data_IF_832607160450
#
_entry.id   IF_832607160450
#
_cell.length_a   1.000
_cell.length_b   1.000
_cell.length_c   1.000
_cell.angle_alpha   90.00
_cell.angle_beta   90.00
_cell.angle_gamma   90.00
#
_symmetry.space_group_name_H-M   'P 1'
#
loop_
_entity.id
_entity.type
_entity.pdbx_description
1 polymer ?
#
# COMPACT_ATOMS: atom_id res chain seq x y z
N UNK A 1 -17.13 -4.66 -9.19
CA UNK A 1 -16.52 -4.66 -10.36
C UNK A 1 -16.01 -2.75 -10.32
N UNK A 2 -14.33 -2.65 -9.94
CA UNK A 2 -14.08 -1.07 -10.07
C UNK A 2 -13.50 -1.23 -11.07
N UNK A 3 -13.98 -0.22 -12.48
CA UNK A 3 -13.30 -0.13 -13.76
C UNK A 3 -12.57 1.55 -13.14
N UNK A 4 -10.94 0.95 -13.44
CA UNK A 4 -9.88 2.77 -13.37
C UNK A 4 -10.38 3.01 -14.87
N UNK A 5 -10.51 4.41 -15.32
CA UNK A 5 -10.15 4.49 -16.68
C UNK A 5 -9.44 5.77 -16.54
N UNK A 6 -7.98 5.15 -17.52
CA UNK A 6 -6.87 6.33 -17.34
C UNK A 6 -6.86 6.66 -18.81
N UNK A 7 -6.86 8.39 -19.31
CA UNK A 7 -7.17 9.00 -20.25
C UNK A 7 -5.81 9.68 -20.07
N UNK A 8 -4.80 9.70 -21.05
CA UNK A 8 -3.62 10.11 -21.12
C UNK A 8 -3.15 11.65 -21.45
N UNK A 9 -2.00 11.77 -20.41
CA UNK A 9 -1.19 13.38 -20.98
C UNK A 9 -2.11 14.74 -20.05
N UNK A 10 -1.74 14.84 -19.03
CA UNK A 10 -0.94 15.73 -17.78
C UNK A 10 -1.39 15.08 -16.41
N UNK A 11 -0.90 15.38 -15.08
CA UNK A 11 -0.65 14.85 -14.38
C UNK A 11 -2.17 14.04 -13.60
N UNK A 12 -2.63 12.80 -13.75
CA UNK A 12 -3.93 12.46 -13.46
C UNK A 12 -4.23 12.47 -11.87
N UNK A 13 -4.76 13.67 -11.74
CA UNK A 13 -5.69 14.08 -10.81
C UNK A 13 -6.74 12.73 -10.19
N UNK A 14 -6.40 11.80 -9.46
CA UNK A 14 -7.52 10.74 -8.94
C UNK A 14 -8.91 11.46 -8.61
N UNK A 15 -9.49 11.54 -9.51
CA UNK A 15 -11.06 11.90 -8.99
C UNK A 15 -11.68 11.06 -8.26
N UNK A 16 -11.67 10.61 -7.45
CA UNK A 16 -12.54 9.76 -6.76
C UNK A 16 -14.22 10.07 -6.95
N UNK A 17 -15.26 9.22 -7.65
CA UNK A 17 -16.50 9.81 -7.07
C UNK A 17 -17.45 10.08 -6.00
N UNK A 18 -17.92 11.14 -5.95
CA UNK A 18 -18.33 12.04 -4.80
C UNK A 18 -19.58 11.23 -4.27
N UNK A 19 -19.76 10.37 -4.06
CA UNK A 19 -20.85 9.47 -3.38
C UNK A 19 -20.84 7.96 -2.74
N UNK A 20 -20.07 8.22 -1.73
CA UNK A 20 -20.44 6.98 -1.28
C UNK A 20 -18.81 7.47 0.54
N UNK A 21 -19.34 8.81 0.81
CA UNK A 21 -18.11 8.68 2.23
C UNK A 21 -17.01 9.55 1.06
N UNK A 22 -16.16 10.21 2.19
CA UNK A 22 -14.99 11.39 1.76
C UNK A 22 -13.76 10.71 1.85
N UNK A 23 -12.78 10.72 1.56
CA UNK A 23 -11.68 10.00 1.71
C UNK A 23 -10.63 10.97 1.82
N UNK A 24 -10.35 11.80 3.86
CA UNK A 24 -9.45 12.70 4.21
C UNK A 24 -7.62 12.58 4.00
N UNK A 25 -7.68 11.41 4.04
CA UNK A 25 -6.27 11.07 3.96
C UNK A 25 -5.96 9.77 3.03
N UNK A 26 -5.17 10.02 2.12
CA UNK A 26 -4.38 9.64 0.77
C UNK A 26 -3.20 9.67 1.27
N UNK A 27 -2.51 8.38 1.28
CA UNK A 27 -1.17 7.98 1.19
C UNK A 27 -0.72 7.38 -0.25
N UNK A 28 0.40 8.04 -1.14
CA UNK A 28 0.36 7.26 -2.33
C UNK A 28 2.24 7.32 -2.42
N UNK A 29 2.80 6.38 -3.03
CA UNK A 29 4.18 6.54 -3.73
C UNK A 29 3.95 6.09 -5.20
N UNK A 30 4.87 6.31 -5.83
CA UNK A 30 5.08 6.54 -7.52
C UNK A 30 6.11 5.76 -7.31
N UNK A 31 6.64 4.45 -8.23
CA UNK A 31 7.58 4.29 -8.65
C UNK A 31 7.95 5.45 -9.95
N UNK A 32 9.37 5.17 -10.32
CA UNK A 32 9.78 5.77 -11.50
C UNK A 32 8.83 5.66 -13.05
N UNK A 33 9.18 6.30 -13.69
CA UNK A 33 8.69 6.68 -15.31
C UNK A 33 7.64 5.40 -15.75
N UNK A 34 6.11 5.20 -15.39
CA UNK A 34 5.15 4.55 -15.60
C UNK A 34 5.27 3.02 -15.09
N UNK A 35 5.90 2.97 -13.61
CA UNK A 35 5.92 1.98 -13.12
C UNK A 35 4.32 2.03 -12.03
N UNK A 36 4.19 1.34 -11.68
CA UNK A 36 2.77 1.28 -11.11
C UNK A 36 3.13 2.09 -9.57
N UNK A 37 1.98 2.75 -9.00
CA UNK A 37 1.76 3.20 -7.94
C UNK A 37 0.87 2.45 -6.82
N UNK A 38 1.36 2.87 -5.87
CA UNK A 38 1.07 2.05 -4.69
C UNK A 38 0.33 3.41 -3.65
N UNK A 39 -0.98 2.94 -3.50
CA UNK A 39 -1.92 3.97 -2.50
C UNK A 39 -3.00 3.34 -1.35
N UNK A 40 -2.58 4.15 -0.21
CA UNK A 40 -3.60 3.44 0.60
C UNK A 40 -4.64 4.65 1.13
N UNK A 41 -5.73 4.53 1.31
CA UNK A 41 -6.86 5.74 1.48
C UNK A 41 -7.35 5.60 2.88
N UNK A 42 -7.89 6.29 3.62
CA UNK A 42 -8.42 5.75 5.12
C UNK A 42 -9.76 6.60 4.72
N UNK A 43 -10.78 6.04 5.33
CA UNK A 43 -12.04 6.66 4.78
C UNK A 43 -12.20 7.61 6.10
N UNK A 44 -12.69 9.02 5.92
CA UNK A 44 -13.27 9.98 7.24
C UNK A 44 -13.92 9.05 8.37
N UNK A 45 -14.72 8.06 8.47
CA UNK A 45 -15.23 7.44 9.08
C UNK A 45 -14.22 6.87 10.14
N UNK A 46 -13.21 6.43 9.88
CA UNK A 46 -11.96 5.94 10.72
C UNK A 46 -11.07 7.30 11.58
N UNK A 47 -10.97 7.34 12.79
CA UNK A 47 -10.18 7.99 13.69
C UNK A 47 -9.13 7.61 13.95
N UNK A 48 -8.34 7.80 12.51
CA UNK A 48 -6.99 7.22 12.54
C UNK A 48 -6.09 8.49 12.71
N UNK A 49 -5.20 8.59 13.83
CA UNK A 49 -3.91 9.70 14.09
C UNK A 49 -2.77 8.91 12.86
N UNK A 50 -1.80 9.36 12.12
CA UNK A 50 -1.21 9.26 11.11
C UNK A 50 0.02 10.43 12.13
N UNK A 51 1.08 8.79 12.59
CA UNK A 51 2.39 9.42 13.23
C UNK A 51 3.57 9.20 12.20
N UNK A 52 3.75 8.38 11.70
CA UNK A 52 4.61 8.15 10.40
C UNK A 52 4.28 7.95 8.82
N UNK A 53 4.80 8.06 7.94
CA UNK A 53 4.65 7.71 6.23
C UNK A 53 6.03 7.30 6.12
N UNK A 54 6.27 6.10 5.59
CA UNK A 54 7.44 5.80 5.51
C UNK A 54 7.15 5.46 3.40
N UNK A 55 8.00 5.82 2.88
CA UNK A 55 7.75 5.36 1.09
C UNK A 55 8.83 4.91 0.63
N UNK A 56 8.46 3.80 -0.19
CA UNK A 56 9.74 3.57 -0.23
C UNK A 56 10.34 4.23 -1.90
N UNK A 57 11.97 3.87 -2.48
CA UNK A 57 12.11 5.35 -3.12
C UNK A 57 11.71 4.51 -4.41
N UNK A 58 11.82 3.09 -4.87
CA UNK A 58 11.37 2.88 -5.94
C UNK A 58 10.00 2.79 -6.27
N UNK A 59 9.11 2.70 -5.09
CA UNK A 59 7.83 2.65 -5.26
C UNK A 59 6.86 1.56 -4.99
N UNK A 60 8.00 0.07 -4.07
CA UNK A 60 7.48 -1.01 -4.19
C UNK A 60 6.70 -0.82 -2.77
N UNK A 61 6.81 -0.14 -1.71
CA UNK A 61 6.13 0.05 -0.93
C UNK A 61 5.72 0.98 -0.31
N UNK A 62 4.40 1.20 0.92
CA UNK A 62 4.31 2.27 1.53
C UNK A 62 3.68 1.96 3.00
N UNK A 63 4.59 2.23 3.94
CA UNK A 63 3.64 2.28 5.39
C UNK A 63 3.32 3.34 5.45
N UNK A 64 2.11 3.02 6.23
CA UNK A 64 2.00 4.33 6.80
C UNK A 64 1.69 3.34 8.80
N UNK A 65 1.94 4.22 10.02
CA UNK A 65 1.96 4.39 11.22
C UNK A 65 0.86 5.45 11.73
N UNK A 66 0.02 4.74 12.74
CA UNK A 66 -0.36 5.86 13.21
C UNK A 66 -1.20 5.08 14.54
N UNK A 67 -2.64 5.42 15.18
CA UNK A 67 -3.46 5.28 15.99
C UNK A 67 -4.78 5.08 15.49
N UNK A 68 -5.22 4.11 16.16
CA UNK A 68 -7.46 4.67 16.44
C UNK A 68 -7.45 3.93 17.92
N UNK A 69 -8.85 4.56 18.18
CA UNK A 69 -8.69 4.36 19.91
C UNK A 69 -7.40 3.64 20.97
N UNK A 70 -6.73 4.79 20.81
CA UNK A 70 -4.78 4.51 21.35
C UNK A 70 -4.82 3.41 21.28
N UNK A 71 -4.78 2.45 20.06
CA UNK A 71 -4.36 1.03 19.43
C UNK A 71 -4.13 1.93 18.25
N UNK A 72 -1.95 1.29 18.68
CA UNK A 72 -1.19 1.54 17.14
C UNK A 72 -1.21 0.42 16.82
N UNK A 73 -2.05 0.85 15.18
CA UNK A 73 -1.67 0.26 13.83
C UNK A 73 -0.45 0.97 12.95
N UNK A 74 -0.22 -0.38 11.85
CA UNK A 74 1.02 -0.30 11.38
C UNK A 74 0.28 -0.59 10.05
N UNK A 75 0.01 -0.15 8.98
CA UNK A 75 -0.77 -0.85 7.54
C UNK A 75 0.84 -0.56 6.66
N UNK A 76 0.85 -1.79 5.92
CA UNK A 76 2.20 -1.80 4.88
C UNK A 76 1.19 -2.33 3.58
N UNK A 77 1.44 -1.35 2.27
CA UNK A 77 0.68 -2.09 0.87
C UNK A 77 2.32 -2.34 0.18
N UNK A 78 2.42 -3.24 -0.28
CA UNK A 78 3.26 -3.78 -0.67
C UNK A 78 3.05 -4.46 -2.40
N UNK A 79 3.87 -3.92 -3.31
CA UNK A 79 3.78 -4.23 -4.64
C UNK A 79 5.24 -4.67 -5.31
N UNK A 80 4.83 -6.04 -5.64
CA UNK A 80 6.19 -7.13 -6.14
C UNK A 80 6.36 -7.24 -7.45
N UNK A 81 7.79 -6.44 -8.17
CA UNK A 81 7.80 -6.74 -9.50
C UNK A 81 7.77 -8.00 -9.69
N UNK A 82 7.13 -8.41 -10.59
CA UNK A 82 6.96 -9.78 -11.37
C UNK A 82 8.41 -10.31 -11.57
N UNK A 83 9.15 -10.32 -11.96
CA UNK A 83 10.31 -10.41 -12.23
C UNK A 83 11.34 -10.82 -10.98
N UNK A 84 11.93 -11.66 -10.50
CA UNK A 84 12.25 -12.44 -9.12
C UNK A 84 11.81 -11.72 -7.76
N UNK A 85 10.18 -12.46 -7.95
CA UNK A 85 9.02 -11.74 -7.25
C UNK A 85 9.73 -12.47 -5.30
N UNK A 86 10.46 -13.60 -5.29
CA UNK A 86 10.33 -14.45 -4.18
C UNK A 86 11.71 -14.09 -3.33
N UNK A 87 12.30 -13.63 -4.51
CA UNK A 87 13.93 -13.19 -3.76
C UNK A 87 13.84 -11.73 -3.34
N UNK A 88 12.59 -11.20 -4.00
CA UNK A 88 12.43 -9.38 -3.70
C UNK A 88 11.94 -9.63 -2.26
N UNK A 89 10.59 -10.07 -2.64
CA UNK A 89 9.53 -10.32 -0.98
C UNK A 89 10.75 -10.97 0.18
N UNK A 90 11.29 -11.77 0.05
CA UNK A 90 12.23 -11.86 1.14
C UNK A 90 13.28 -11.30 1.53
N UNK A 91 13.78 -10.47 0.90
CA UNK A 91 14.92 -9.41 1.25
C UNK A 91 14.23 -7.97 2.08
N UNK A 92 13.32 -7.56 1.70
CA UNK A 92 12.22 -6.50 1.40
C UNK A 92 11.59 -7.31 3.13
N UNK A 93 10.44 -8.17 3.29
CA UNK A 93 9.99 -8.98 4.49
C UNK A 93 11.65 -8.51 5.52
N UNK A 94 12.95 -9.22 5.41
CA UNK A 94 13.82 -9.20 6.32
C UNK A 94 14.02 -7.90 6.70
N UNK A 95 14.54 -6.34 5.65
CA UNK A 95 15.12 -5.75 6.21
C UNK A 95 13.69 -4.90 6.76
N UNK A 96 12.24 -5.36 7.31
CA UNK A 96 11.04 -4.92 7.45
C UNK A 96 10.98 -5.57 8.97
N UNK A 97 11.22 -6.42 9.20
CA UNK A 97 11.70 -7.22 10.53
C UNK A 97 10.94 -6.36 11.63
N UNK A 98 12.21 -5.46 11.57
CA UNK A 98 12.66 -4.47 13.31
C UNK A 98 11.30 -3.39 13.51
N UNK A 99 10.25 -3.18 11.98
CA UNK A 99 8.94 -2.27 12.10
C UNK A 99 7.82 -3.33 12.13
N UNK A 100 7.73 -4.81 11.59
CA UNK A 100 6.50 -5.51 12.28
C UNK A 100 6.41 -5.90 13.37
N UNK A 101 5.62 -5.61 14.04
CA UNK A 101 4.60 -6.29 14.99
C UNK A 101 3.52 -6.47 14.86
N UNK A 102 2.50 -6.82 16.79
CA UNK A 102 1.75 -7.59 16.97
C UNK A 102 0.29 -6.61 15.48
N UNK A 103 0.60 -5.45 15.67
CA UNK A 103 -0.16 -4.81 15.27
C UNK A 103 -0.49 -4.01 13.46
N UNK A 104 0.71 -4.79 13.35
CA UNK A 104 1.06 -4.95 11.62
C UNK A 104 0.10 -5.64 10.79
N UNK A 105 -0.60 -4.95 10.06
CA UNK A 105 -1.24 -5.31 8.78
C UNK A 105 -0.14 -5.27 7.65
N UNK A 106 -0.25 -6.41 6.39
CA UNK A 106 0.70 -6.44 5.33
C UNK A 106 -0.54 -6.90 4.43
N UNK A 107 -0.70 -5.96 3.33
CA UNK A 107 -1.66 -5.60 2.39
C UNK A 107 -0.83 -5.81 1.11
N UNK A 108 -0.70 -7.31 0.39
CA UNK A 108 -0.03 -7.53 -1.02
C UNK A 108 -0.86 -7.90 -1.45
N UNK A 109 -0.13 -7.68 -3.26
CA UNK A 109 -0.96 -8.61 -4.35
C UNK A 109 0.04 -9.22 -4.58
N UNK A 110 0.25 -10.82 -3.90
CA UNK A 110 1.61 -11.32 -4.00
C UNK A 110 2.12 -12.09 -5.65
N UNK A 111 0.42 -11.98 -6.26
CA UNK A 111 0.16 -13.04 -8.13
C UNK A 111 0.96 -14.24 -7.49
N UNK A 112 0.81 -14.87 -6.23
CA UNK A 112 1.61 -16.21 -6.18
C UNK A 112 1.00 -16.80 -4.85
N UNK A 113 0.84 -18.07 -4.93
CA UNK A 113 0.24 -18.62 -3.56
C UNK A 113 1.08 -18.45 -2.58
N UNK A 114 1.04 -18.26 -1.50
CA UNK A 114 1.66 -18.38 0.12
C UNK A 114 1.78 -19.67 0.40
N UNK A 115 1.36 -21.25 -0.42
CA UNK A 115 1.48 -22.14 -0.20
C UNK A 115 1.67 -23.19 -1.31
N UNK A 116 2.61 -24.18 -1.49
CA UNK A 116 2.56 -24.80 -2.44
C UNK A 116 1.59 -25.62 -2.65
N UNK A 117 0.63 -25.06 -3.98
CA UNK A 117 -0.52 -26.16 -4.24
C UNK A 117 0.03 -27.65 -4.38
N UNK A 118 -0.12 -28.43 -3.80
CA UNK A 118 -0.21 -29.63 -3.98
C UNK A 118 -0.90 -30.42 -5.54
N UNK A 119 -0.06 -30.47 -6.45
CA UNK A 119 -0.16 -30.98 -7.75
C UNK A 119 -0.24 -31.98 -8.11
#
# INVERSE_FOLDING_TARGET
MFKLVLEKAEEPEIKLPTSAGSWKKIFHVNGGQRKAGISILISDNIDFETKTVIRDKEGYYIMIRGSNQDKDITTINIYVPNKGAPQYVKKMLASMKGEINSNTIIVEDFNTPLTPMNR
#
